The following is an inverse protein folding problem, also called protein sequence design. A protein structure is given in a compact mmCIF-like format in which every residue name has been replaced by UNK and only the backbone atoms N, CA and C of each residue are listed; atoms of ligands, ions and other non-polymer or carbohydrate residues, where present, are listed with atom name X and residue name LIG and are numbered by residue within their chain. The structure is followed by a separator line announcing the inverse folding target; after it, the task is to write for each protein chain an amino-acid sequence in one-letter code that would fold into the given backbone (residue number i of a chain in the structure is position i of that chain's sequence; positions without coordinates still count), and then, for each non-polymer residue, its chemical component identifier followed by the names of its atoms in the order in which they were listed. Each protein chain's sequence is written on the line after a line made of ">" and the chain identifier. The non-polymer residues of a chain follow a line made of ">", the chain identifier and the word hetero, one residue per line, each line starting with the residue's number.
data_IF_646010847152
#
_entry.id   IF_646010847152
#
_cell.length_a   1.000
_cell.length_b   1.000
_cell.length_c   1.000
_cell.angle_alpha   90.00
_cell.angle_beta   90.00
_cell.angle_gamma   90.00
#
_symmetry.space_group_name_H-M   'P 1'
#
loop_
_entity.id
_entity.type
_entity.pdbx_description
1 polymer ?
#
# COMPACT_ATOMS: atom_id res chain seq x y z
N UNK A 1 -8.62 -5.04 -11.83
CA UNK A 1 -8.51 -3.37 -12.06
C UNK A 1 -8.02 -2.48 -10.89
N UNK A 2 -7.71 -1.86 -10.80
CA UNK A 2 -7.07 -1.25 -9.32
C UNK A 2 -8.22 -0.21 -8.83
N UNK A 3 -8.32 -0.38 -7.32
CA UNK A 3 -9.39 0.08 -6.98
C UNK A 3 -8.83 0.70 -5.55
N UNK A 4 -8.79 2.52 -5.58
CA UNK A 4 -8.19 3.13 -4.10
C UNK A 4 -9.08 2.40 -2.88
N UNK A 5 -7.97 2.78 -1.92
CA UNK A 5 -8.16 2.04 -0.43
C UNK A 5 -9.12 3.16 0.10
N UNK A 6 -10.60 2.25 0.83
CA UNK A 6 -10.81 3.03 1.35
C UNK A 6 -10.48 2.91 3.09
N UNK A 7 -10.61 3.52 4.01
CA UNK A 7 -10.44 3.72 5.45
C UNK A 7 -10.86 2.55 6.36
N UNK A 8 -12.02 1.81 5.98
CA UNK A 8 -12.96 0.88 6.51
C UNK A 8 -12.77 -0.85 5.45
N UNK A 9 -12.04 -0.59 4.47
CA UNK A 9 -11.50 -2.16 3.93
C UNK A 9 -10.43 -3.26 4.78
N UNK A 10 -11.22 -4.06 4.44
CA UNK A 10 -10.54 -5.34 5.03
C UNK A 10 -9.89 -6.19 4.22
N UNK A 11 -9.43 -7.63 4.95
CA UNK A 11 -8.69 -8.73 3.66
C UNK A 11 -7.45 -7.68 2.57
N UNK A 12 -6.74 -6.92 3.46
CA UNK A 12 -5.96 -6.40 2.54
C UNK A 12 -4.64 -6.90 2.52
N UNK A 13 -4.15 -7.82 3.43
CA UNK A 13 -2.91 -8.78 3.42
C UNK A 13 -2.63 -9.59 2.78
N UNK A 14 -1.34 -9.50 2.01
CA UNK A 14 -1.24 -10.28 1.04
C UNK A 14 -0.93 -9.54 -0.14
N UNK A 15 -2.04 -8.77 -0.65
CA UNK A 15 -2.64 -7.82 -1.44
C UNK A 15 -1.29 -7.20 -2.35
N UNK A 16 -0.90 -7.06 -3.32
CA UNK A 16 -0.97 -5.91 -4.06
C UNK A 16 -1.33 -4.62 -4.26
N UNK A 17 -0.73 -3.47 -3.72
CA UNK A 17 -1.74 -2.05 -3.98
C UNK A 17 -0.20 -1.34 -4.84
N UNK A 18 -0.96 -0.93 -6.05
CA UNK A 18 -0.39 0.65 -6.70
C UNK A 18 -0.17 1.90 -6.10
N UNK A 19 1.24 2.24 -5.83
CA UNK A 19 1.20 3.55 -5.34
C UNK A 19 0.37 4.67 -6.49
N UNK A 20 -0.38 5.88 -5.84
CA UNK A 20 -1.24 6.92 -6.71
C UNK A 20 -0.68 7.91 -6.65
N UNK A 21 0.66 8.06 -6.27
CA UNK A 21 1.49 9.65 -5.65
C UNK A 21 2.91 8.55 -5.93
N UNK A 22 4.14 9.92 -6.75
CA UNK A 22 5.37 9.76 -6.65
C UNK A 22 6.00 9.64 -5.25
N UNK A 23 5.48 10.68 -4.51
CA UNK A 23 6.10 10.72 -3.38
C UNK A 23 4.99 10.42 -2.17
N UNK A 24 5.00 8.91 -1.94
CA UNK A 24 4.12 8.67 -0.58
C UNK A 24 4.38 8.96 1.03
N UNK A 25 3.46 9.01 1.78
CA UNK A 25 4.08 9.45 2.70
C UNK A 25 3.55 8.81 3.98
N UNK A 26 4.01 8.73 5.34
CA UNK A 26 3.66 8.26 6.80
C UNK A 26 2.24 9.33 7.40
N UNK A 27 1.67 9.17 8.58
CA UNK A 27 1.10 9.54 8.69
C UNK A 27 1.06 10.98 9.23
N UNK A 28 2.67 11.03 9.59
CA UNK A 28 2.73 12.73 10.09
C UNK A 28 3.42 13.59 8.44
N UNK A 29 2.91 13.08 7.37
CA UNK A 29 3.81 13.75 6.45
C UNK A 29 4.84 13.52 5.72
N UNK A 30 5.67 13.04 6.10
CA UNK A 30 7.15 12.85 5.82
C UNK A 30 7.09 11.57 4.65
N UNK A 31 7.86 11.48 3.83
CA UNK A 31 8.55 10.65 3.13
C UNK A 31 8.49 9.09 3.74
N UNK A 32 7.53 8.00 2.92
CA UNK A 32 7.15 6.50 3.21
C UNK A 32 8.60 6.03 3.24
N UNK A 33 9.98 6.52 3.07
CA UNK A 33 11.14 5.91 2.97
C UNK A 33 11.13 4.59 1.50
N UNK A 34 10.17 4.49 1.00
CA UNK A 34 9.97 3.26 -0.22
C UNK A 34 11.55 4.32 -1.18
N UNK A 35 12.03 3.20 -1.81
CA UNK A 35 13.29 2.92 -3.07
C UNK A 35 12.72 4.01 -4.06
N UNK A 36 13.44 5.47 -4.57
CA UNK A 36 12.92 5.70 -5.79
C UNK A 36 12.70 5.21 -7.13
N UNK A 37 11.58 5.59 -7.60
CA UNK A 37 10.70 4.69 -8.53
C UNK A 37 9.67 3.46 -7.83
N UNK A 38 9.75 2.94 -6.97
CA UNK A 38 8.73 2.14 -6.32
C UNK A 38 7.82 2.55 -7.08
N UNK A 39 6.98 1.53 -7.55
CA UNK A 39 5.05 1.91 -8.24
C UNK A 39 4.24 0.85 -7.29
N UNK A 40 4.64 -0.48 -6.89
CA UNK A 40 3.53 -1.24 -6.58
C UNK A 40 4.45 -1.67 -5.33
N UNK A 41 3.65 -2.57 -3.61
CA UNK A 41 3.89 -2.78 -2.61
C UNK A 41 2.95 -4.02 -2.20
N UNK A 42 3.64 -4.61 -1.49
CA UNK A 42 2.55 -6.24 -0.78
C UNK A 42 1.75 -5.35 0.30
N UNK A 43 0.99 -5.25 0.52
CA UNK A 43 0.21 -4.73 2.03
C UNK A 43 0.08 -5.71 3.09
N UNK A 44 1.06 -5.54 4.36
CA UNK A 44 1.12 -6.90 5.37
C UNK A 44 0.13 -6.69 6.42
N UNK A 45 -0.80 -6.08 6.55
CA UNK A 45 -1.60 -5.72 7.66
C UNK A 45 -3.46 -5.74 6.43
N UNK A 46 -4.24 -6.37 7.61
CA UNK A 46 -4.83 -6.72 6.99
C UNK A 46 -6.32 -5.72 6.96
N UNK A 47 -6.03 -4.61 7.74
CA UNK A 47 -7.00 -3.33 7.96
C UNK A 47 -5.99 -2.45 8.08
N UNK A 48 -6.95 -0.95 7.39
CA UNK A 48 -6.12 0.23 8.13
C UNK A 48 -5.51 0.49 9.36
N UNK A 49 -4.75 1.10 10.24
CA UNK A 49 -4.21 1.14 10.59
C UNK A 49 -5.18 2.61 11.48
N UNK A 50 -5.06 2.72 12.95
CA UNK A 50 -5.64 4.56 13.38
C UNK A 50 -5.25 5.34 13.10
N UNK A 51 -4.07 5.09 12.53
CA UNK A 51 -2.82 6.49 12.23
C UNK A 51 -3.47 6.60 10.70
N UNK A 52 -4.57 6.06 9.57
CA UNK A 52 -4.55 6.16 8.56
C UNK A 52 -3.49 5.40 7.76
N UNK A 53 -2.57 4.58 7.82
CA UNK A 53 -1.58 4.09 7.42
C UNK A 53 -1.47 2.45 7.30
N UNK A 54 -0.69 1.97 5.87
CA UNK A 54 -0.75 0.79 5.98
C UNK A 54 0.74 0.28 5.92
N UNK A 55 0.88 -0.86 6.83
CA UNK A 55 2.62 -1.73 6.52
C UNK A 55 2.47 -1.75 5.19
N UNK A 56 3.37 -1.80 4.33
CA UNK A 56 3.36 -2.27 3.19
C UNK A 56 5.37 -3.09 2.97
N UNK A 57 5.47 -3.88 2.22
CA UNK A 57 6.78 -4.19 1.52
C UNK A 57 7.31 -4.09 0.16
N UNK A 58 8.21 -3.56 -0.49
CA UNK A 58 8.08 -3.44 -2.16
C UNK A 58 8.30 -4.74 -2.55
N UNK A 59 7.39 -4.71 -3.51
CA UNK A 59 7.17 -5.69 -4.56
C UNK A 59 8.50 -6.61 -5.69
N UNK A 60 8.60 -7.31 -6.03
CA UNK A 60 9.74 -7.61 -7.84
C UNK A 60 10.79 -7.53 -7.29
N UNK A 61 12.04 -7.38 -7.50
CA UNK A 61 13.11 -7.58 -7.58
C UNK A 61 14.12 -7.06 -6.87
N UNK A 62 13.38 -5.60 -6.34
CA UNK A 62 14.46 -4.89 -5.29
C UNK A 62 14.31 -5.29 -3.90
N UNK A 63 15.67 -5.22 -3.00
CA UNK A 63 15.48 -6.04 -1.62
C UNK A 63 14.14 -5.58 -1.01
N UNK A 64 14.00 -6.55 -0.35
CA UNK A 64 12.53 -6.19 0.86
C UNK A 64 12.51 -5.19 1.56
N UNK A 65 12.23 -4.05 1.49
CA UNK A 65 12.16 -3.24 2.07
C UNK A 65 10.86 -2.45 2.97
N UNK A 66 10.64 -2.53 4.35
CA UNK A 66 9.28 -1.69 5.11
C UNK A 66 8.99 -0.53 4.97
N UNK A 67 7.72 -0.31 4.85
CA UNK A 67 7.67 1.04 5.50
C UNK A 67 5.67 1.21 6.03
N UNK A 68 5.24 2.48 5.80
CA UNK A 68 3.90 2.78 6.45
C UNK A 68 3.87 3.66 5.45
N UNK A 69 2.66 3.83 4.66
CA UNK A 69 1.91 4.90 3.53
C UNK A 69 0.63 5.11 3.78
N UNK A 70 0.15 6.15 4.10
CA UNK A 70 -1.60 6.52 4.21
C UNK A 70 -2.28 5.50 3.08
N UNK A 71 -2.96 5.36 3.79
CA UNK A 71 -4.18 4.48 2.85
C UNK A 71 -4.69 4.97 1.55
N UNK A 72 -4.93 5.88 1.80
CA UNK A 72 -5.42 6.93 0.58
C UNK A 72 -4.33 7.26 -0.79
N UNK A 73 -3.34 7.11 -0.24
CA UNK A 73 -1.59 6.94 -1.36
C UNK A 73 -1.99 5.81 -2.06
N UNK A 74 -2.69 4.75 -1.72
CA UNK A 74 -2.57 3.25 -2.30
C UNK A 74 -3.95 2.95 -3.00
N UNK A 75 -3.88 2.30 -4.30
CA UNK A 75 -5.22 1.38 -5.19
C UNK A 75 -4.77 0.20 -4.87
N UNK A 76 -5.47 -1.12 -4.46
CA UNK A 76 -5.58 -2.74 -4.54
C UNK A 76 -6.01 -2.94 -5.96
N UNK A 77 -5.28 -3.80 -5.78
CA UNK A 77 -5.52 -5.01 -6.93
C UNK A 77 -7.10 -5.78 -6.93
N UNK A 78 -7.85 -5.23 -7.55
CA UNK A 78 -9.08 -6.36 -7.57
C UNK A 78 -8.82 -7.55 -7.91
N UNK A 79 -8.94 -8.75 -7.64
CA UNK A 79 -8.69 -9.75 -7.45
C UNK A 79 -10.13 -10.22 -8.16
N UNK A 80 -10.36 -10.84 -9.54
CA UNK A 80 -11.20 -10.83 -10.50
C UNK A 80 -11.95 -12.01 -9.58
N UNK A 81 -12.60 -11.50 -8.91
CA UNK A 81 -13.70 -12.44 -8.27
C UNK A 81 -14.08 -13.86 -8.69
N UNK A 82 -13.70 -15.32 -8.60
CA UNK A 82 -13.83 -16.39 -9.40
C UNK A 82 -15.07 -16.64 -8.42
N UNK A 83 -16.08 -16.62 -9.83
CA UNK A 83 -17.57 -16.98 -9.24
C UNK A 83 -17.97 -18.23 -9.00
#
# INVERSE_FOLDING_TARGET
>A
MWRPLGATDTGLNGRTARLLTSEPTDDAGWPAGLPAGATEVIILEDTVSPTATLKVQTSGDVAPKTARVRFDQLAVRDEAAER
#
